data_IF_475432192428
#
_entry.id   IF_475432192428
#
_cell.length_a   1.000
_cell.length_b   1.000
_cell.length_c   1.000
_cell.angle_alpha   90.00
_cell.angle_beta   90.00
_cell.angle_gamma   90.00
#
_symmetry.space_group_name_H-M   'P 1'
#
loop_
_entity.id
_entity.type
_entity.pdbx_description
1 polymer ?
#
# COMPACT_ATOMS: atom_id res chain seq x y z
N UNK A 1 -17.09 -68.22 -27.35
CA UNK A 1 -17.71 -66.53 -26.42
C UNK A 1 -16.44 -66.05 -26.97
N UNK A 2 -16.76 -65.26 -28.42
CA UNK A 2 -15.67 -64.38 -28.99
C UNK A 2 -15.93 -62.50 -28.37
N UNK A 3 -14.20 -62.30 -27.77
CA UNK A 3 -14.21 -61.29 -27.25
C UNK A 3 -13.71 -60.48 -28.45
N UNK A 4 -14.67 -59.36 -28.52
CA UNK A 4 -14.50 -57.80 -29.50
C UNK A 4 -13.00 -57.53 -28.82
N UNK A 5 -12.35 -57.51 -29.33
CA UNK A 5 -11.05 -56.42 -29.06
C UNK A 5 -11.65 -55.04 -30.13
N UNK A 6 -12.14 -54.18 -28.84
CA UNK A 6 -12.20 -52.73 -30.15
C UNK A 6 -11.18 -51.93 -29.50
N UNK A 7 -10.29 -51.52 -30.79
CA UNK A 7 -9.27 -50.49 -31.18
C UNK A 7 -9.48 -49.07 -30.91
N UNK A 8 -8.84 -48.49 -30.28
CA UNK A 8 -8.36 -46.90 -30.33
C UNK A 8 -7.56 -46.20 -30.87
N UNK A 9 -7.74 -45.36 -31.55
CA UNK A 9 -6.31 -44.73 -32.36
C UNK A 9 -6.71 -43.53 -32.10
N UNK A 10 -6.11 -42.66 -32.07
CA UNK A 10 -5.78 -40.63 -31.50
C UNK A 10 -5.03 -39.88 -32.42
N UNK A 11 -5.32 -39.20 -33.04
CA UNK A 11 -4.92 -37.90 -33.89
C UNK A 11 -4.62 -36.67 -33.07
N UNK A 12 -3.29 -36.40 -32.95
CA UNK A 12 -3.78 -34.89 -32.45
C UNK A 12 -2.60 -33.67 -33.47
N UNK A 13 -3.66 -32.57 -33.19
CA UNK A 13 -3.24 -30.79 -33.99
C UNK A 13 -2.69 -30.18 -33.34
N UNK A 14 -1.65 -29.62 -33.23
CA UNK A 14 -1.29 -28.86 -33.05
C UNK A 14 -1.15 -27.75 -33.61
N UNK A 15 -1.82 -26.67 -32.65
CA UNK A 15 -2.59 -25.04 -33.78
C UNK A 15 -1.57 -23.88 -32.93
N UNK A 16 -1.41 -23.21 -33.39
CA UNK A 16 -0.63 -21.40 -33.30
C UNK A 16 -1.93 -20.52 -33.28
N UNK A 17 -1.88 -20.09 -32.26
CA UNK A 17 -2.98 -18.94 -32.10
C UNK A 17 -3.62 -17.45 -33.24
N UNK A 18 -2.67 -17.84 -34.03
CA UNK A 18 -2.98 -16.99 -35.11
C UNK A 18 -3.98 -17.39 -36.74
N UNK A 19 -4.47 -18.43 -36.48
CA UNK A 19 -5.88 -18.89 -37.19
C UNK A 19 -6.14 -20.36 -37.30
N UNK A 20 -7.18 -20.76 -38.10
CA UNK A 20 -8.85 -20.47 -37.63
C UNK A 20 -9.71 -20.63 -36.06
N UNK A 21 -10.74 -20.44 -36.35
CA UNK A 21 -11.89 -20.41 -35.08
C UNK A 21 -12.48 -21.93 -35.10
N UNK A 22 -12.15 -23.02 -35.57
CA UNK A 22 -12.72 -24.10 -36.17
C UNK A 22 -12.03 -25.59 -36.46
N UNK A 23 -12.04 -26.08 -35.81
CA UNK A 23 -11.53 -27.52 -36.21
C UNK A 23 -12.06 -28.39 -36.30
N UNK A 24 -11.97 -29.38 -37.56
CA UNK A 24 -12.96 -30.44 -38.33
C UNK A 24 -11.76 -31.61 -38.42
N UNK A 25 -12.31 -32.52 -37.12
CA UNK A 25 -11.62 -33.71 -37.62
C UNK A 25 -12.42 -35.19 -37.96
N UNK A 26 -11.88 -35.56 -39.28
CA UNK A 26 -12.99 -36.16 -40.13
C UNK A 26 -11.94 -37.79 -40.03
N UNK A 27 -12.76 -38.93 -39.47
CA UNK A 27 -12.13 -40.33 -38.96
C UNK A 27 -12.90 -41.04 -40.57
N UNK A 28 -12.65 -41.83 -41.13
CA UNK A 28 -12.79 -42.53 -42.33
C UNK A 28 -12.24 -44.22 -42.10
N UNK A 29 -13.55 -45.13 -41.91
CA UNK A 29 -13.35 -46.21 -41.24
C UNK A 29 -14.01 -47.28 -42.59
N UNK A 30 -12.67 -48.02 -43.09
CA UNK A 30 -12.71 -48.11 -44.43
C UNK A 30 -13.24 -49.57 -44.52
N UNK A 31 -13.69 -50.06 -43.30
CA UNK A 31 -14.25 -51.75 -43.38
C UNK A 31 -15.69 -51.74 -43.53
N UNK A 32 -15.97 -50.62 -42.59
CA UNK A 32 -17.39 -50.55 -42.51
C UNK A 32 -17.68 -48.92 -43.74
N UNK A 33 -17.17 -48.34 -44.25
CA UNK A 33 -17.33 -47.84 -45.52
C UNK A 33 -17.91 -46.52 -44.70
N UNK A 34 -17.77 -46.16 -43.66
CA UNK A 34 -18.46 -45.62 -42.69
C UNK A 34 -17.54 -43.99 -42.78
N UNK A 35 -17.94 -42.49 -42.16
CA UNK A 35 -17.49 -41.63 -42.62
C UNK A 35 -18.04 -40.74 -41.19
N UNK A 36 -16.99 -40.40 -40.23
CA UNK A 36 -17.44 -39.31 -38.88
C UNK A 36 -16.90 -38.38 -38.90
N UNK A 37 -17.22 -37.06 -38.96
CA UNK A 37 -16.73 -35.50 -38.62
C UNK A 37 -17.22 -35.18 -37.42
N UNK A 38 -16.66 -34.50 -37.02
CA UNK A 38 -16.38 -33.98 -35.67
C UNK A 38 -15.44 -32.59 -35.42
N UNK A 39 -16.07 -31.34 -35.01
CA UNK A 39 -15.65 -30.03 -35.41
C UNK A 39 -16.15 -29.03 -33.77
N UNK A 40 -14.97 -28.58 -33.60
CA UNK A 40 -14.75 -28.06 -32.30
C UNK A 40 -14.44 -26.75 -32.92
N UNK A 41 -15.25 -25.63 -32.26
CA UNK A 41 -14.88 -24.18 -32.14
C UNK A 41 -14.25 -23.83 -31.12
N UNK A 42 -13.11 -23.42 -31.07
CA UNK A 42 -12.67 -22.41 -29.87
C UNK A 42 -12.89 -21.29 -29.62
N UNK A 43 -14.17 -21.27 -28.85
CA UNK A 43 -14.11 -19.98 -28.28
C UNK A 43 -12.63 -20.00 -26.94
N UNK A 44 -11.49 -19.64 -27.69
CA UNK A 44 -10.46 -19.31 -26.69
C UNK A 44 -11.10 -18.36 -25.48
N UNK A 45 -11.89 -18.54 -24.10
CA UNK A 45 -11.31 -18.06 -23.26
C UNK A 45 -10.43 -17.79 -22.41
N UNK A 46 -10.01 -16.57 -22.82
CA UNK A 46 -8.68 -16.10 -21.89
C UNK A 46 -8.65 -16.34 -20.29
N UNK A 47 -8.35 -17.81 -20.08
CA UNK A 47 -8.23 -17.66 -18.45
C UNK A 47 -7.21 -17.76 -17.95
N UNK A 48 -6.11 -17.07 -18.85
CA UNK A 48 -4.68 -16.48 -18.54
C UNK A 48 -4.36 -15.42 -18.37
N UNK A 49 -4.18 -14.95 -17.37
CA UNK A 49 -3.92 -13.09 -17.01
C UNK A 49 -2.56 -13.48 -17.24
N UNK A 50 -2.18 -12.11 -18.19
CA UNK A 50 -0.70 -11.72 -18.56
C UNK A 50 -0.09 -11.64 -17.72
N UNK A 51 1.71 -11.25 -17.48
CA UNK A 51 2.36 -10.55 -16.65
C UNK A 51 1.96 -9.11 -16.28
N UNK A 52 1.93 -8.71 -15.20
CA UNK A 52 1.88 -7.03 -14.85
C UNK A 52 3.48 -6.86 -14.88
N UNK A 53 4.50 -6.01 -15.40
CA UNK A 53 5.77 -5.71 -15.27
C UNK A 53 5.96 -4.11 -15.04
N UNK A 54 6.56 -4.12 -13.49
CA UNK A 54 6.59 -2.80 -13.02
C UNK A 54 8.45 -2.51 -12.74
N UNK A 55 9.15 -1.93 -12.91
CA UNK A 55 10.30 -1.40 -12.88
C UNK A 55 10.64 -0.33 -11.70
N UNK A 56 10.96 -0.50 -10.79
CA UNK A 56 11.33 0.11 -9.40
C UNK A 56 13.07 0.19 -10.11
N UNK A 57 13.27 1.51 -8.94
CA UNK A 57 15.14 1.73 -8.67
C UNK A 57 15.22 2.28 -7.34
N UNK A 58 16.26 1.94 -6.82
CA UNK A 58 16.62 2.48 -5.34
C UNK A 58 16.85 3.98 -4.96
N UNK A 59 17.28 5.08 -5.86
CA UNK A 59 17.89 6.47 -5.64
C UNK A 59 17.22 7.23 -6.84
N UNK A 60 17.12 8.23 -6.89
CA UNK A 60 16.89 9.46 -7.56
C UNK A 60 17.86 10.58 -7.41
N UNK A 61 18.94 10.42 -6.42
CA UNK A 61 19.83 11.47 -5.93
C UNK A 61 20.80 11.52 -7.62
N UNK A 62 20.87 12.56 -7.79
CA UNK A 62 21.54 12.89 -9.15
C UNK A 62 22.79 13.35 -8.87
N UNK A 63 23.28 13.67 -7.31
CA UNK A 63 24.89 14.17 -6.63
C UNK A 63 24.97 12.68 -6.02
N UNK A 64 24.75 11.65 -6.22
CA UNK A 64 25.25 10.64 -5.57
C UNK A 64 26.92 10.03 -6.67
N UNK A 65 27.98 9.79 -5.31
CA UNK A 65 29.11 9.35 -5.72
C UNK A 65 28.75 8.41 -7.05
N UNK A 66 29.61 8.74 -8.31
CA UNK A 66 29.94 7.93 -9.62
C UNK A 66 29.90 6.17 -9.10
N UNK A 67 30.40 6.08 -8.33
CA UNK A 67 30.25 4.67 -7.70
C UNK A 67 29.38 4.00 -7.03
N UNK A 68 28.43 4.74 -6.28
CA UNK A 68 27.57 4.51 -5.89
C UNK A 68 26.63 3.16 -6.70
N UNK A 69 25.54 2.13 -5.92
CA UNK A 69 25.17 0.76 -6.57
C UNK A 69 23.65 1.76 -6.69
N UNK A 70 23.37 1.51 -8.33
CA UNK A 70 21.74 1.75 -7.93
C UNK A 70 21.23 -0.15 -8.22
N UNK A 71 20.26 0.38 -8.04
CA UNK A 71 19.80 -0.79 -7.76
C UNK A 71 18.25 -1.31 -8.83
N UNK A 72 18.29 -1.84 -9.80
CA UNK A 72 16.93 -1.90 -10.45
C UNK A 72 16.04 -3.15 -10.25
N UNK A 73 15.00 -2.70 -9.47
CA UNK A 73 13.81 -3.79 -9.48
C UNK A 73 12.95 -4.15 -10.17
N UNK A 74 12.73 -5.00 -11.28
CA UNK A 74 12.19 -5.67 -11.94
C UNK A 74 10.55 -6.82 -11.22
N UNK A 75 9.38 -5.97 -10.95
CA UNK A 75 8.58 -6.68 -10.47
C UNK A 75 7.23 -7.52 -11.43
N UNK A 76 7.67 -8.99 -11.73
CA UNK A 76 6.86 -9.55 -12.44
C UNK A 76 5.73 -10.05 -11.97
N UNK A 77 4.32 -9.28 -12.03
CA UNK A 77 3.40 -9.84 -10.81
C UNK A 77 2.03 -10.17 -12.11
N UNK A 78 0.95 -10.97 -11.33
CA UNK A 78 -0.33 -11.16 -11.57
C UNK A 78 -0.54 -11.69 -12.66
N UNK A 79 0.58 -13.14 -13.38
CA UNK A 79 0.44 -14.17 -14.17
C UNK A 79 0.21 -15.21 -13.92
N UNK A 80 -0.79 -16.31 -14.41
CA UNK A 80 -1.01 -17.36 -14.76
C UNK A 80 0.69 -18.29 -14.26
N UNK A 81 0.49 -19.40 -13.47
CA UNK A 81 1.73 -20.25 -13.60
C UNK A 81 2.26 -20.50 -15.31
N UNK A 82 3.52 -20.26 -15.48
CA UNK A 82 4.13 -20.86 -16.68
C UNK A 82 5.01 -20.25 -16.65
N UNK A 83 6.13 -20.55 -17.65
CA UNK A 83 7.46 -20.09 -18.49
C UNK A 83 7.50 -18.57 -18.62
N UNK A 84 8.52 -17.89 -17.99
CA UNK A 84 8.66 -16.72 -18.32
C UNK A 84 10.43 -16.75 -18.68
N UNK A 85 10.63 -15.98 -19.67
CA UNK A 85 11.99 -15.39 -19.73
C UNK A 85 12.12 -13.80 -19.57
N UNK A 86 13.03 -13.55 -18.50
CA UNK A 86 13.10 -11.94 -18.26
C UNK A 86 14.80 -11.62 -19.47
N UNK A 87 14.48 -10.68 -19.43
CA UNK A 87 15.87 -10.44 -20.51
C UNK A 87 15.89 -8.70 -19.95
N UNK A 88 17.39 -8.01 -19.55
CA UNK A 88 17.26 -6.51 -19.67
C UNK A 88 18.18 -6.01 -21.08
N UNK A 89 17.48 -4.70 -20.94
CA UNK A 89 17.76 -4.12 -22.29
C UNK A 89 18.85 -2.64 -22.36
N UNK A 90 19.60 -2.23 -22.47
CA UNK A 90 20.08 -0.86 -22.28
C UNK A 90 20.02 0.00 -23.77
N UNK A 91 19.08 0.89 -23.51
CA UNK A 91 18.88 1.38 -24.86
C UNK A 91 18.37 0.69 -25.78
N UNK A 92 17.08 0.11 -25.45
CA UNK A 92 16.79 -0.89 -26.44
C UNK A 92 17.35 -2.34 -26.99
N UNK A 93 18.45 -2.39 -26.37
CA UNK A 93 19.33 -3.85 -26.71
C UNK A 93 19.86 -4.65 -25.74
N UNK A 94 20.10 -5.76 -25.91
CA UNK A 94 20.37 -6.66 -24.75
C UNK A 94 21.73 -6.61 -24.26
N UNK A 95 21.65 -6.40 -23.28
CA UNK A 95 22.84 -6.05 -22.38
C UNK A 95 23.51 -7.50 -21.43
N UNK A 96 24.07 -8.00 -21.84
CA UNK A 96 25.15 -8.85 -21.04
C UNK A 96 25.92 -8.12 -20.01
N UNK A 97 26.13 -7.00 -19.80
CA UNK A 97 27.11 -6.77 -18.71
C UNK A 97 26.17 -6.48 -17.77
N UNK A 98 24.89 -6.72 -17.99
CA UNK A 98 23.79 -6.34 -16.72
C UNK A 98 23.98 -7.86 -15.93
N UNK A 99 24.03 -8.26 -14.62
CA UNK A 99 24.28 -9.78 -14.26
C UNK A 99 22.89 -9.68 -13.20
N UNK A 100 21.94 -9.91 -14.31
CA UNK A 100 20.57 -10.24 -13.34
C UNK A 100 20.25 -11.19 -12.23
N UNK A 101 19.74 -11.17 -11.20
CA UNK A 101 19.35 -11.88 -10.21
C UNK A 101 17.84 -12.25 -9.98
N UNK A 102 17.35 -13.58 -10.13
CA UNK A 102 15.99 -13.42 -10.37
C UNK A 102 15.39 -14.26 -8.76
N UNK A 103 14.56 -13.69 -8.24
CA UNK A 103 13.57 -14.36 -7.50
C UNK A 103 12.86 -15.20 -7.33
N UNK A 104 12.67 -15.71 -6.52
CA UNK A 104 11.86 -17.44 -6.05
C UNK A 104 10.51 -17.25 -6.76
N UNK A 105 9.41 -18.06 -7.80
CA UNK A 105 8.10 -17.49 -8.13
C UNK A 105 7.31 -17.79 -6.59
N UNK A 106 6.43 -16.61 -6.23
CA UNK A 106 5.52 -16.96 -5.18
C UNK A 106 4.42 -16.77 -5.71
N UNK A 107 3.47 -18.27 -5.52
CA UNK A 107 1.69 -18.24 -6.09
C UNK A 107 0.99 -17.84 -4.51
N UNK A 108 0.00 -17.00 -5.39
CA UNK A 108 -1.06 -16.45 -4.60
C UNK A 108 -2.61 -16.88 -5.14
N UNK A 109 -2.92 -18.27 -4.84
CA UNK A 109 -4.19 -18.46 -5.54
C UNK A 109 -3.64 -19.21 -6.92
N UNK A 110 -4.35 -18.61 -7.85
CA UNK A 110 -4.05 -19.19 -9.42
C UNK A 110 -3.17 -18.40 -10.01
N UNK A 111 -2.47 -17.30 -9.22
CA UNK A 111 -1.31 -16.30 -9.76
C UNK A 111 -0.29 -16.55 -9.25
N UNK A 112 0.88 -16.22 -10.07
CA UNK A 112 2.55 -16.07 -9.63
C UNK A 112 2.98 -14.87 -9.91
N UNK A 113 4.03 -14.41 -9.03
CA UNK A 113 4.44 -13.18 -8.92
C UNK A 113 6.01 -13.55 -8.24
N UNK A 114 7.07 -13.38 -9.73
CA UNK A 114 8.29 -12.62 -8.94
C UNK A 114 9.27 -11.91 -9.65
N UNK A 115 10.31 -11.49 -9.53
CA UNK A 115 11.03 -10.28 -9.98
C UNK A 115 12.71 -10.53 -10.10
N UNK A 116 13.24 -9.65 -10.90
CA UNK A 116 15.01 -9.82 -12.00
C UNK A 116 15.30 -9.01 -10.99
N UNK A 117 16.68 -8.24 -10.17
CA UNK A 117 16.87 -7.55 -10.25
C UNK A 117 18.69 -7.64 -10.59
N UNK A 118 18.87 -6.01 -11.08
CA UNK A 118 20.48 -6.02 -11.60
C UNK A 118 20.77 -4.40 -10.92
N UNK A 119 22.24 -4.86 -10.93
CA UNK A 119 22.94 -3.54 -9.93
C UNK A 119 23.68 -2.76 -11.13
N UNK A 120 23.72 -1.35 -11.42
CA UNK A 120 24.31 -0.37 -12.01
C UNK A 120 24.99 0.38 -11.53
N UNK A 121 25.93 1.38 -12.07
CA UNK A 121 26.54 2.43 -10.97
C UNK A 121 25.68 3.76 -11.39
N UNK A 122 25.57 4.68 -10.49
CA UNK A 122 25.03 5.96 -10.60
C UNK A 122 25.94 6.61 -11.77
N UNK A 123 26.83 6.34 -11.71
CA UNK A 123 27.53 6.93 -13.35
C UNK A 123 27.00 6.22 -14.74
N UNK A 124 26.66 5.58 -14.36
CA UNK A 124 25.67 4.85 -15.77
C UNK A 124 23.91 5.06 -15.84
N UNK A 125 23.58 5.27 -14.05
CA UNK A 125 22.47 6.23 -14.50
C UNK A 125 21.88 7.55 -14.71
N UNK A 126 23.12 7.97 -14.25
CA UNK A 126 23.30 9.35 -14.85
C UNK A 126 23.58 9.97 -16.31
N UNK A 127 24.61 9.19 -16.90
CA UNK A 127 24.31 8.94 -18.36
C UNK A 127 23.33 9.00 -19.31
N UNK A 128 22.18 9.21 -19.21
CA UNK A 128 20.75 9.12 -19.76
C UNK A 128 20.31 8.11 -20.61
N UNK A 129 20.81 6.89 -20.14
CA UNK A 129 20.64 5.60 -20.80
C UNK A 129 19.03 5.44 -20.15
N UNK A 130 18.53 4.74 -21.06
CA UNK A 130 17.67 3.76 -20.37
C UNK A 130 17.81 2.80 -20.43
N UNK A 131 17.14 2.06 -19.07
CA UNK A 131 16.78 0.53 -19.01
C UNK A 131 15.80 -0.26 -18.66
N UNK A 132 15.64 -1.47 -19.87
CA UNK A 132 14.33 -1.82 -19.43
C UNK A 132 14.48 -3.10 -19.76
N UNK A 133 13.25 -3.61 -18.38
CA UNK A 133 13.15 -5.06 -18.37
C UNK A 133 12.07 -5.66 -18.86
N UNK A 134 12.32 -6.34 -20.21
CA UNK A 134 11.57 -7.23 -21.13
C UNK A 134 11.04 -8.62 -20.63
N UNK A 135 9.61 -8.61 -20.66
CA UNK A 135 9.26 -10.32 -20.22
C UNK A 135 8.61 -11.03 -21.07
N UNK A 136 9.11 -11.93 -21.61
CA UNK A 136 8.47 -12.96 -22.89
C UNK A 136 7.75 -13.71 -21.98
N UNK A 137 6.57 -14.20 -22.22
CA UNK A 137 5.49 -15.28 -21.71
C UNK A 137 4.42 -15.73 -22.64
N UNK A 138 4.83 -16.94 -23.06
CA UNK A 138 3.94 -17.66 -24.06
C UNK A 138 4.55 -16.93 -25.80
N UNK A 139 5.71 -15.81 -25.45
CA UNK A 139 5.60 -15.17 -27.05
C UNK A 139 5.38 -13.98 -27.06
N UNK A 140 4.91 -13.56 -25.94
CA UNK A 140 4.16 -12.22 -26.36
C UNK A 140 5.47 -11.19 -24.88
N UNK A 141 5.52 -10.32 -25.45
CA UNK A 141 6.48 -9.07 -24.69
C UNK A 141 6.08 -7.93 -23.77
N UNK A 142 6.09 -8.05 -22.53
CA UNK A 142 6.01 -7.28 -21.52
C UNK A 142 6.83 -6.48 -20.92
N UNK A 143 6.82 -5.50 -21.15
CA UNK A 143 8.51 -4.23 -21.25
C UNK A 143 7.77 -3.55 -20.26
N UNK A 144 8.72 -2.97 -19.36
CA UNK A 144 9.10 -1.64 -18.60
C UNK A 144 10.25 -0.98 -18.63
N UNK A 145 10.26 0.51 -18.30
CA UNK A 145 11.32 0.87 -18.52
C UNK A 145 11.86 2.40 -17.71
N UNK A 146 13.02 1.98 -17.43
CA UNK A 146 13.49 3.08 -16.27
C UNK A 146 15.01 4.05 -16.90
N UNK A 147 14.71 5.45 -17.17
CA UNK A 147 15.62 6.28 -16.83
C UNK A 147 16.05 7.36 -16.04
N UNK A 148 16.86 8.05 -15.82
CA UNK A 148 17.44 8.75 -14.90
C UNK A 148 16.03 9.97 -14.54
N UNK A 149 15.63 10.03 -13.32
CA UNK A 149 14.74 10.83 -13.05
C UNK A 149 15.61 12.22 -13.52
N UNK A 150 14.76 12.56 -14.22
CA UNK A 150 15.04 14.01 -15.09
C UNK A 150 14.18 14.95 -14.17
N UNK A 151 14.40 16.09 -13.60
CA UNK A 151 13.73 16.93 -13.25
C UNK A 151 12.33 17.34 -14.13
N UNK A 152 11.92 16.26 -15.80
CA UNK A 152 10.97 16.42 -16.81
C UNK A 152 9.70 16.10 -16.63
N UNK A 153 9.95 14.86 -15.70
CA UNK A 153 8.64 14.27 -15.43
C UNK A 153 8.23 15.38 -14.81
N UNK A 154 7.62 16.63 -14.98
CA UNK A 154 6.76 17.81 -14.19
C UNK A 154 6.89 17.71 -12.20
N UNK A 155 7.69 18.29 -11.98
CA UNK A 155 8.10 18.62 -10.59
C UNK A 155 6.49 18.77 -10.30
N UNK A 156 6.22 17.60 -9.33
CA UNK A 156 5.11 17.77 -8.32
C UNK A 156 5.32 18.91 -7.83
N UNK A 157 4.36 19.73 -8.15
CA UNK A 157 3.86 21.00 -7.89
C UNK A 157 4.32 20.95 -6.00
N UNK A 158 4.46 22.08 -5.39
CA UNK A 158 4.41 22.29 -4.39
C UNK A 158 2.98 22.02 -3.55
N UNK A 159 3.30 21.19 -2.56
CA UNK A 159 1.50 20.47 -1.81
C UNK A 159 1.72 21.17 -0.48
N UNK A 160 0.10 21.48 -0.09
CA UNK A 160 0.17 21.77 1.70
C UNK A 160 -0.86 21.02 1.62
N UNK A 161 -0.36 20.58 2.71
CA UNK A 161 -1.74 19.43 3.72
C UNK A 161 -2.02 20.02 5.29
N UNK A 162 -3.19 19.72 5.92
CA UNK A 162 -3.19 20.26 6.90
C UNK A 162 -3.85 18.74 7.53
N UNK A 163 -3.56 18.88 8.95
CA UNK A 163 -3.88 17.27 9.87
C UNK A 163 -4.61 18.44 11.19
N UNK A 164 -6.14 17.50 11.35
CA UNK A 164 -6.62 17.95 12.75
C UNK A 164 -5.70 17.21 13.60
N UNK A 165 -5.97 17.62 15.54
CA UNK A 165 -5.23 17.13 16.30
C UNK A 165 -6.12 15.59 16.75
N UNK A 166 -4.82 15.05 17.20
CA UNK A 166 -5.64 13.62 16.97
C UNK A 166 -6.58 13.56 18.87
N UNK A 167 -7.59 12.49 18.63
CA UNK A 167 -8.49 12.55 19.94
C UNK A 167 -7.79 12.43 21.12
N UNK A 168 -6.54 11.49 21.27
CA UNK A 168 -5.59 11.74 22.10
C UNK A 168 -5.17 13.02 22.97
N UNK A 169 -5.09 14.03 22.16
CA UNK A 169 -4.16 15.48 22.29
C UNK A 169 -5.62 15.70 22.73
N UNK A 170 -6.60 16.17 22.37
CA UNK A 170 -7.62 16.73 22.45
C UNK A 170 -8.35 16.23 23.73
N UNK A 171 -8.37 15.16 24.25
CA UNK A 171 -9.43 14.42 25.34
C UNK A 171 -8.93 13.98 26.35
N UNK A 172 -7.66 13.76 25.84
CA UNK A 172 -6.66 12.98 26.98
C UNK A 172 -5.47 13.62 27.73
N UNK A 173 -4.59 14.13 26.71
CA UNK A 173 -3.49 14.94 26.85
C UNK A 173 -4.01 16.62 27.16
N UNK A 174 -5.25 17.15 26.24
CA UNK A 174 -5.57 18.28 26.86
C UNK A 174 -4.69 19.21 26.02
N UNK A 175 -3.81 19.08 25.17
CA UNK A 175 -2.86 19.90 24.40
C UNK A 175 -3.37 19.66 22.86
N UNK A 176 -3.67 20.06 22.14
CA UNK A 176 -4.22 19.72 20.64
C UNK A 176 -3.52 20.86 20.06
N UNK A 177 -2.60 20.23 18.95
CA UNK A 177 -2.26 20.48 17.91
C UNK A 177 -3.00 20.86 16.64
N UNK A 178 -2.42 21.42 15.38
CA UNK A 178 -2.91 21.23 14.06
C UNK A 178 -1.09 21.40 13.38
N UNK A 179 -1.16 20.86 12.26
CA UNK A 179 -0.29 20.88 11.16
C UNK A 179 -0.26 21.12 9.81
N UNK A 180 0.57 21.89 9.30
CA UNK A 180 0.54 22.16 7.87
C UNK A 180 2.00 21.94 7.43
N UNK A 181 1.67 20.80 6.68
CA UNK A 181 3.02 19.99 5.70
C UNK A 181 2.69 20.71 4.26
N UNK A 182 4.16 21.30 4.60
CA UNK A 182 4.24 21.68 3.33
C UNK A 182 5.24 20.54 2.46
N UNK A 183 5.34 19.95 1.34
CA UNK A 183 6.23 19.13 0.62
C UNK A 183 6.57 19.85 -0.86
N UNK A 184 7.58 19.10 -1.36
CA UNK A 184 8.47 19.26 -2.88
C UNK A 184 8.78 20.36 -3.41
N UNK A 185 8.68 21.28 -2.18
CA UNK A 185 9.76 23.01 -2.45
C UNK A 185 11.25 22.52 -2.79
N UNK A 186 11.58 23.62 -3.69
CA UNK A 186 12.61 23.37 -4.46
C UNK A 186 13.62 24.49 -3.16
N UNK A 187 13.15 25.32 -2.97
CA UNK A 187 14.26 26.23 -1.89
C UNK A 187 12.82 26.64 -0.80
N UNK A 188 13.68 27.11 0.30
CA UNK A 188 12.78 27.71 1.59
C UNK A 188 13.06 29.17 1.28
N UNK A 189 13.85 29.44 0.63
CA UNK A 189 14.04 30.93 0.63
C UNK A 189 12.86 32.35 -0.11
N UNK A 190 12.97 32.63 0.70
CA UNK A 190 11.37 33.76 0.71
C UNK A 190 10.18 33.19 1.01
N UNK A 191 10.29 31.70 1.40
CA UNK A 191 8.98 30.92 2.02
C UNK A 191 8.28 31.58 2.81
N UNK A 192 6.78 32.21 2.67
CA UNK A 192 6.19 32.89 4.04
C UNK A 192 5.11 31.69 4.30
N UNK A 193 5.20 31.28 5.54
CA UNK A 193 4.20 30.23 6.23
C UNK A 193 3.08 31.47 7.06
N UNK A 194 1.73 31.42 7.08
CA UNK A 194 1.55 32.04 7.97
C UNK A 194 0.05 31.15 8.19
N UNK A 195 -0.45 31.24 9.46
CA UNK A 195 -1.90 30.80 10.44
C UNK A 195 -2.87 32.01 10.56
N UNK A 196 -3.99 31.69 10.18
CA UNK A 196 -4.72 32.66 10.52
C UNK A 196 -6.14 31.91 11.01
N UNK A 197 -7.02 32.65 11.51
CA UNK A 197 -8.80 32.09 12.22
C UNK A 197 -9.48 32.75 11.33
N UNK A 198 -10.73 31.96 11.42
CA UNK A 198 -12.02 32.65 10.68
C UNK A 198 -12.25 33.79 11.94
N UNK A 199 -12.20 33.37 13.26
CA UNK A 199 -12.90 34.47 14.08
C UNK A 199 -12.11 35.88 13.99
N UNK A 200 -10.87 35.67 13.15
CA UNK A 200 -10.24 36.76 13.33
C UNK A 200 -8.80 36.80 14.45
N UNK A 201 -9.27 36.08 15.86
CA UNK A 201 -7.99 36.12 16.72
C UNK A 201 -7.01 35.79 16.63
N UNK A 202 -5.80 36.20 17.36
CA UNK A 202 -4.22 35.99 17.39
C UNK A 202 -4.20 34.55 17.39
N UNK A 203 -2.82 34.05 16.39
CA UNK A 203 -2.23 32.98 16.70
C UNK A 203 -1.01 33.10 17.06
N UNK A 204 -0.56 31.53 17.63
CA UNK A 204 1.03 31.52 18.08
C UNK A 204 1.58 30.05 17.51
N UNK A 205 2.52 30.47 16.38
CA UNK A 205 2.84 28.75 16.24
C UNK A 205 4.13 28.81 16.51
N UNK A 206 4.72 27.44 16.64
CA UNK A 206 5.59 26.80 16.89
C UNK A 206 6.35 27.20 15.65
N UNK A 207 7.89 26.98 16.22
CA UNK A 207 8.76 27.49 15.36
C UNK A 207 8.94 26.69 14.02
N UNK A 208 9.35 26.73 12.80
CA UNK A 208 9.06 26.17 11.13
C UNK A 208 10.60 24.81 11.66
N UNK A 209 9.65 23.66 11.08
CA UNK A 209 10.66 22.85 11.12
C UNK A 209 10.92 22.40 9.52
N UNK A 210 11.97 22.57 9.34
CA UNK A 210 12.94 22.49 7.86
C UNK A 210 13.66 21.24 7.33
N UNK A 211 13.06 20.10 6.29
CA UNK A 211 14.02 19.12 6.80
C UNK A 211 13.67 18.96 5.21
N UNK A 212 15.78 18.64 4.46
CA UNK A 212 15.95 18.43 3.32
C UNK A 212 15.35 16.81 2.91
N UNK A 213 15.24 16.54 1.78
CA UNK A 213 14.55 15.21 1.71
C UNK A 213 15.43 14.57 0.22
N UNK A 214 15.46 12.95 0.37
CA UNK A 214 16.78 12.47 -0.55
C UNK A 214 16.15 12.76 -2.22
N UNK A 215 14.98 13.43 -2.58
CA UNK A 215 14.91 13.83 -3.81
C UNK A 215 15.21 15.13 -4.02
N UNK A 216 16.07 15.96 -3.02
CA UNK A 216 16.51 17.14 -3.00
C UNK A 216 15.82 18.22 -2.61
N UNK A 217 14.25 17.99 -3.00
CA UNK A 217 13.04 18.77 -2.08
C UNK A 217 13.21 19.23 -0.28
N UNK A 218 12.73 19.95 -0.33
CA UNK A 218 12.27 20.72 0.96
C UNK A 218 11.01 20.14 1.47
N UNK A 219 10.64 20.12 2.74
CA UNK A 219 9.48 19.97 3.41
C UNK A 219 9.86 20.60 4.62
N UNK A 220 8.57 21.61 4.62
CA UNK A 220 8.32 22.43 5.84
C UNK A 220 6.99 22.36 6.45
N UNK A 221 7.46 22.08 8.07
CA UNK A 221 6.44 21.48 8.51
C UNK A 221 6.08 22.73 10.23
N UNK A 222 4.86 23.63 9.99
CA UNK A 222 4.36 24.65 10.87
C UNK A 222 3.72 23.86 11.74
N UNK A 223 3.63 23.98 13.02
CA UNK A 223 2.35 23.62 13.88
C UNK A 223 2.11 23.97 14.42
N UNK A 224 0.38 24.96 15.09
CA UNK A 224 -0.04 25.20 15.87
C UNK A 224 -0.99 25.01 16.92
N UNK A 225 -0.75 25.11 18.17
CA UNK A 225 -1.14 24.56 19.23
C UNK A 225 -2.81 25.66 19.19
N UNK A 226 -3.43 24.77 19.43
CA UNK A 226 -5.24 25.68 19.26
C UNK A 226 -5.59 25.43 20.85
N UNK A 227 -6.85 25.99 21.31
CA UNK A 227 -7.82 25.56 22.18
C UNK A 227 -8.49 24.94 21.67
N UNK A 228 -8.84 23.68 23.46
CA UNK A 228 -9.68 22.63 22.99
C UNK A 228 -11.46 22.96 22.65
N UNK A 229 -11.65 24.55 23.54
CA UNK A 229 -13.18 24.62 23.47
C UNK A 229 -13.46 24.99 21.84
N UNK A 230 -12.35 26.41 21.44
CA UNK A 230 -12.21 27.07 19.91
C UNK A 230 -12.16 25.94 18.76
N UNK A 231 -11.77 24.63 19.01
CA UNK A 231 -11.78 23.54 18.13
C UNK A 231 -12.95 22.41 18.08
N UNK A 232 -13.33 22.35 19.71
CA UNK A 232 -14.39 21.58 19.80
C UNK A 232 -16.12 22.80 19.05
N UNK A 233 -15.75 23.66 19.33
CA UNK A 233 -17.19 24.63 18.75
C UNK A 233 -17.42 24.76 17.41
N UNK A 234 -16.11 24.29 16.51
CA UNK A 234 -15.90 24.09 14.95
C UNK A 234 -15.21 25.32 14.61
N UNK A 235 -13.87 26.03 15.67
CA UNK A 235 -13.80 27.42 14.59
C UNK A 235 -12.51 26.95 13.41
N UNK A 236 -12.45 27.78 12.45
CA UNK A 236 -11.62 27.51 10.83
C UNK A 236 -10.62 27.57 11.23
N UNK A 237 -9.33 27.16 10.64
CA UNK A 237 -8.18 27.41 11.00
C UNK A 237 -7.56 27.90 9.58
N UNK A 238 -7.21 28.48 9.04
CA UNK A 238 -6.11 28.56 7.93
C UNK A 238 -4.43 28.75 7.54
N UNK A 239 -4.25 28.04 7.16
CA UNK A 239 -2.66 27.74 6.60
C UNK A 239 -2.35 28.31 5.31
N UNK A 240 -1.32 29.79 4.93
CA UNK A 240 -1.57 30.48 3.80
C UNK A 240 0.01 30.19 3.81
N UNK A 241 0.50 29.47 2.57
CA UNK A 241 1.32 29.58 2.31
C UNK A 241 1.82 30.13 0.50
N UNK A 242 3.60 31.27 0.91
CA UNK A 242 3.62 31.71 -0.17
C UNK A 242 4.69 31.95 -0.23
N UNK A 243 5.40 31.39 -1.73
CA UNK A 243 6.79 31.58 -2.08
C UNK A 243 6.90 31.94 -3.58
N UNK A 244 8.51 32.35 -3.68
CA UNK A 244 8.34 32.84 -5.16
C UNK A 244 8.33 32.20 -6.46
N UNK A 245 8.24 31.00 -6.16
CA UNK A 245 8.18 29.66 -7.39
C UNK A 245 6.60 29.32 -7.15
N UNK A 246 5.79 29.82 -6.69
CA UNK A 246 4.49 29.47 -6.61
C UNK A 246 3.61 30.57 -7.19
N UNK A 247 2.92 29.69 -8.36
CA UNK A 247 2.08 31.20 -8.97
C UNK A 247 1.31 31.66 -8.44
N UNK A 248 0.42 31.23 -7.32
CA UNK A 248 -0.37 31.33 -6.17
C UNK A 248 -0.37 31.01 -4.78
N UNK A 249 -0.68 31.74 -3.74
CA UNK A 249 -0.59 31.72 -2.79
C UNK A 249 -1.50 30.19 -2.62
N UNK A 250 -0.81 29.36 -1.74
CA UNK A 250 -1.58 28.40 -1.22
C UNK A 250 -2.35 28.22 0.00
N UNK A 251 -4.15 28.35 0.17
CA UNK A 251 -4.47 28.29 1.15
C UNK A 251 -5.04 26.89 1.51
N UNK A 252 -5.32 26.24 2.55
CA UNK A 252 -6.01 25.39 3.19
C UNK A 252 -6.37 25.70 4.29
N UNK A 253 -7.78 25.62 4.71
CA UNK A 253 -8.43 25.55 5.69
C UNK A 253 -8.68 23.76 6.72
N UNK A 254 -9.08 23.84 8.35
CA UNK A 254 -9.03 23.17 8.51
C UNK A 254 -9.96 23.01 9.82
N UNK A 255 -11.32 22.46 10.12
CA UNK A 255 -11.91 22.82 11.12
C UNK A 255 -12.49 21.44 11.84
N UNK A 256 -12.95 21.60 12.61
CA UNK A 256 -14.14 20.13 13.17
C UNK A 256 -14.93 19.49 12.50
N UNK A 257 -14.70 18.21 11.77
CA UNK A 257 -15.81 17.55 10.57
C UNK A 257 -17.22 17.79 11.36
N UNK A 258 -18.14 18.17 10.20
CA UNK A 258 -19.90 18.31 10.17
C UNK A 258 -20.13 16.75 10.41
N UNK A 259 -21.42 16.97 10.81
CA UNK A 259 -22.48 15.73 10.95
C UNK A 259 -22.29 14.95 12.43
N UNK A 260 -23.84 14.35 12.45
CA UNK A 260 -23.95 13.51 13.19
C UNK A 260 -23.27 12.39 13.51
N UNK A 261 -22.37 12.68 15.18
CA UNK A 261 -21.48 11.77 15.62
C UNK A 261 -21.77 10.66 16.14
N UNK A 262 -21.46 9.44 15.40
CA UNK A 262 -21.43 8.18 15.73
C UNK A 262 -20.85 7.05 17.01
N UNK A 263 -20.55 6.56 18.16
CA UNK A 263 -20.04 6.33 18.82
C UNK A 263 -19.28 4.86 18.42
N UNK A 264 -18.11 4.50 18.40
CA UNK A 264 -17.63 3.47 18.17
C UNK A 264 -18.06 1.85 18.74
N UNK A 265 -18.48 1.15 18.13
CA UNK A 265 -18.62 -0.13 18.54
C UNK A 265 -16.94 -1.33 19.00
N UNK A 266 -16.66 -1.30 19.59
CA UNK A 266 -15.00 -1.77 19.89
C UNK A 266 -15.18 -3.48 20.61
N UNK A 267 -14.59 -4.49 20.26
CA UNK A 267 -14.81 -6.25 19.82
C UNK A 267 -13.21 -6.21 20.21
N UNK A 268 -12.78 -7.09 20.53
CA UNK A 268 -11.20 -7.44 20.83
C UNK A 268 -11.17 -9.25 20.79
N UNK A 269 -10.29 -9.34 20.34
CA UNK A 269 -10.39 -10.96 19.37
C UNK A 269 -9.26 -11.57 19.89
N UNK A 270 -9.12 -12.66 20.86
CA UNK A 270 -7.96 -13.77 21.25
C UNK A 270 -7.09 -14.16 20.24
N UNK A 271 -5.54 -14.50 20.13
CA UNK A 271 -5.00 -15.08 19.12
C UNK A 271 -5.79 -16.88 18.63
N UNK A 272 -5.62 -16.97 17.39
CA UNK A 272 -6.66 -18.46 17.30
C UNK A 272 -5.92 -19.83 17.86
N UNK A 273 -6.37 -20.76 18.57
CA UNK A 273 -5.60 -21.97 19.45
C UNK A 273 -4.77 -22.55 18.50
N UNK A 274 -4.52 -22.70 17.21
CA UNK A 274 -3.67 -22.82 16.14
C UNK A 274 -2.18 -21.95 16.36
N UNK A 275 -2.54 -20.86 16.63
CA UNK A 275 -1.67 -19.85 16.37
C UNK A 275 -0.87 -20.13 18.11
N UNK A 276 -1.72 -20.61 19.54
CA UNK A 276 -1.38 -20.38 20.56
C UNK A 276 -0.44 -21.59 20.93
N UNK A 277 -0.58 -22.49 19.98
CA UNK A 277 -0.35 -24.19 19.86
C UNK A 277 1.84 -24.26 19.60
N UNK A 278 1.85 -23.35 18.91
CA UNK A 278 3.42 -23.11 17.53
C UNK A 278 3.41 -21.97 17.36
N UNK A 279 3.11 -20.65 17.90
CA UNK A 279 3.62 -19.28 17.52
C UNK A 279 4.86 -18.73 18.56
N UNK A 280 5.90 -18.20 17.86
CA UNK A 280 7.22 -17.34 18.93
C UNK A 280 6.44 -16.11 19.40
N UNK A 281 5.12 -15.60 18.30
CA UNK A 281 4.40 -14.45 18.95
C UNK A 281 3.02 -14.73 18.26
N UNK A 282 2.05 -14.15 19.29
CA UNK A 282 0.73 -14.30 19.22
C UNK A 282 -0.50 -12.87 18.88
N UNK A 283 -1.16 -13.07 18.25
CA UNK A 283 -2.06 -11.60 18.16
C UNK A 283 -2.74 -11.65 18.79
N UNK A 284 -3.12 -9.82 19.00
CA UNK A 284 -4.24 -9.48 19.63
C UNK A 284 -5.02 -8.51 18.43
N UNK A 285 -6.50 -8.65 17.87
CA UNK A 285 -6.88 -8.05 17.18
C UNK A 285 -8.20 -6.89 17.88
N UNK A 286 -7.89 -6.13 17.55
CA UNK A 286 -9.37 -4.98 17.92
C UNK A 286 -9.74 -4.48 16.70
N UNK A 287 -10.98 -4.85 17.06
CA UNK A 287 -11.95 -4.05 15.88
C UNK A 287 -12.61 -3.17 16.23
N UNK A 288 -12.77 -2.06 15.61
CA UNK A 288 -13.34 -1.00 16.17
C UNK A 288 -14.43 -0.23 14.35
N UNK A 289 -15.57 -0.13 14.72
CA UNK A 289 -16.79 0.07 13.64
C UNK A 289 -17.84 0.60 14.29
N UNK A 290 -18.67 1.89 13.39
CA UNK A 290 -19.17 2.31 13.27
C UNK A 290 -19.75 3.69 14.12
N UNK A 291 -18.35 4.37 13.58
CA UNK A 291 -18.30 5.55 14.31
C UNK A 291 -17.91 6.65 13.27
N UNK A 292 -18.27 7.98 13.39
CA UNK A 292 -18.05 8.91 12.73
C UNK A 292 -18.02 9.89 13.76
N UNK A 293 -17.08 10.94 13.48
CA UNK A 293 -16.10 11.27 12.08
C UNK A 293 -14.74 10.12 12.03
N UNK A 294 -13.94 10.50 11.73
CA UNK A 294 -12.73 9.28 11.11
C UNK A 294 -12.15 9.31 12.24
N UNK A 295 -11.78 10.69 12.96
CA UNK A 295 -10.57 10.97 13.57
C UNK A 295 -10.50 9.89 14.73
N UNK A 296 -9.55 8.92 14.93
CA UNK A 296 -9.77 7.98 16.36
C UNK A 296 -8.40 7.94 16.56
N UNK A 297 -8.08 7.66 17.84
CA UNK A 297 -6.88 7.54 18.46
C UNK A 297 -7.03 5.68 19.43
N UNK A 298 -5.95 4.92 19.21
CA UNK A 298 -5.86 3.59 19.65
C UNK A 298 -4.73 3.40 20.32
N UNK A 299 -5.05 2.50 21.71
CA UNK A 299 -3.32 2.74 22.54
C UNK A 299 -3.85 1.13 23.59
N UNK A 300 -2.77 0.19 23.54
CA UNK A 300 -3.34 -1.01 24.17
C UNK A 300 -2.55 -0.49 25.35
N UNK A 301 -3.18 -1.73 26.49
CA UNK A 301 -2.83 -1.57 28.01
C UNK A 301 -2.76 -2.95 28.09
N UNK A 302 -1.54 -3.12 28.98
CA UNK A 302 -1.24 -4.74 29.51
C UNK A 302 -0.84 -4.87 30.77
N UNK A 303 -2.72 -5.40 31.96
CA UNK A 303 -2.73 -4.98 32.69
C UNK A 303 -3.18 -3.90 33.68
N UNK A 304 -3.65 -2.56 32.78
CA UNK A 304 -4.06 -1.77 33.08
C UNK A 304 -2.87 -0.31 33.09
N UNK A 305 -1.51 -1.00 32.67
CA UNK A 305 -0.41 0.04 31.77
C UNK A 305 -0.17 0.01 30.43
N UNK A 306 -0.28 1.52 30.05
CA UNK A 306 0.08 1.90 29.37
C UNK A 306 1.31 1.14 28.51
N UNK A 307 1.06 0.23 27.13
CA UNK A 307 2.09 -0.03 26.47
C UNK A 307 2.89 0.66 25.45
N UNK A 308 3.94 0.28 24.64
CA UNK A 308 4.95 1.12 23.56
C UNK A 308 3.83 1.55 22.65
N UNK A 309 4.04 2.96 21.71
CA UNK A 309 3.08 2.82 20.46
C UNK A 309 3.88 1.92 19.76
N UNK A 310 5.22 1.18 19.63
CA UNK A 310 5.75 0.13 18.74
C UNK A 310 5.16 -1.15 18.50
N UNK A 311 4.94 -1.48 19.42
CA UNK A 311 4.17 -2.85 19.46
C UNK A 311 2.80 -3.35 18.94
N UNK A 312 2.51 -1.91 18.87
CA UNK A 312 0.65 -2.06 18.31
C UNK A 312 1.02 -1.56 16.33
N UNK A 313 -0.40 -1.76 15.53
CA UNK A 313 -0.29 -1.31 14.58
C UNK A 313 -1.71 -0.94 14.29
N UNK A 314 -1.83 0.06 13.81
CA UNK A 314 -2.88 0.67 13.47
C UNK A 314 -3.91 0.89 12.52
N UNK A 315 -4.80 -0.14 11.30
CA UNK A 315 -4.58 0.60 9.95
C UNK A 315 -5.75 2.09 10.10
N UNK A 316 -5.71 2.76 8.86
CA UNK A 316 -6.07 3.57 8.50
C UNK A 316 -7.66 3.70 8.60
N UNK A 317 -8.16 4.54 9.45
CA UNK A 317 -9.60 4.62 8.88
C UNK A 317 -10.60 4.33 7.75
N UNK A 318 -11.07 2.84 7.47
CA UNK A 318 -11.74 2.38 5.89
C UNK A 318 -13.31 3.10 6.21
N UNK A 319 -13.99 3.62 5.26
CA UNK A 319 -15.23 3.59 5.16
C UNK A 319 -16.01 2.70 4.87
N UNK A 320 -16.95 2.43 5.94
CA UNK A 320 -18.05 1.25 6.04
C UNK A 320 -19.15 1.27 4.98
N UNK A 321 -19.05 -0.04 3.63
CA UNK A 321 -19.88 -0.04 2.59
C UNK A 321 -21.47 0.87 3.01
N UNK A 322 -21.88 1.40 1.80
CA UNK A 322 -23.19 1.90 1.87
C UNK A 322 -23.45 2.70 3.10
N UNK A 323 -22.47 2.97 3.91
CA UNK A 323 -22.64 4.15 5.45
C UNK A 323 -22.05 5.12 5.36
N UNK A 324 -22.12 6.10 6.07
CA UNK A 324 -21.31 7.47 6.42
C UNK A 324 -20.20 7.14 7.40
N UNK A 325 -20.30 5.91 8.23
CA UNK A 325 -19.41 5.28 9.28
C UNK A 325 -17.90 4.77 9.05
N UNK A 326 -17.09 5.05 9.38
CA UNK A 326 -15.79 4.16 9.72
C UNK A 326 -15.14 2.55 10.24
N UNK A 327 -14.83 1.88 10.35
CA UNK A 327 -14.04 1.33 10.82
C UNK A 327 -12.53 0.93 10.47
N UNK A 328 -11.95 0.88 11.25
CA UNK A 328 -10.45 0.38 11.65
C UNK A 328 -10.21 -1.06 12.28
N UNK A 329 -9.21 -1.45 12.65
CA UNK A 329 -8.24 -2.77 13.01
C UNK A 329 -7.28 -2.34 13.34
N UNK A 330 -6.88 -2.74 15.01
CA UNK A 330 -5.64 -2.55 15.49
C UNK A 330 -5.35 -3.90 16.23
N UNK A 331 -3.57 -4.29 15.11
CA UNK A 331 -3.11 -6.03 15.70
C UNK A 331 -1.92 -5.37 17.12
N UNK A 332 -1.97 -5.73 17.79
CA UNK A 332 -1.01 -6.00 19.40
C UNK A 332 -0.06 -7.35 19.09
N UNK A 333 1.17 -7.23 18.78
CA UNK A 333 1.94 -8.69 18.72
C UNK A 333 2.60 -9.05 19.98
N UNK A 334 2.55 -9.97 20.69
CA UNK A 334 2.99 -10.28 21.94
C UNK A 334 3.98 -11.68 21.98
N UNK A 335 5.33 -11.47 21.91
CA UNK A 335 5.93 -12.94 22.11
C UNK A 335 5.44 -13.63 22.89
N UNK A 336 5.44 -14.90 23.09
CA UNK A 336 4.89 -15.58 23.02
C UNK A 336 5.62 -16.12 24.74
N UNK A 337 6.65 -15.72 25.03
CA UNK A 337 7.18 -16.07 26.79
C UNK A 337 6.44 -14.99 27.20
N UNK A 338 6.07 -13.98 26.37
CA UNK A 338 4.82 -12.81 27.53
C UNK A 338 3.63 -13.14 27.79
N UNK A 339 3.17 -14.51 27.12
CA UNK A 339 1.91 -14.79 27.01
C UNK A 339 1.63 -15.73 28.37
N UNK A 340 1.00 -14.90 29.31
CA UNK A 340 0.60 -15.41 30.57
C UNK A 340 -0.61 -15.34 31.11
N UNK A 341 -0.91 -16.79 31.87
CA UNK A 341 -2.43 -16.85 32.17
C UNK A 341 -2.98 -15.94 32.84
N UNK A 342 -4.04 -15.35 33.24
CA UNK A 342 -4.57 -14.14 33.57
C UNK A 342 -4.16 -12.76 33.85
N UNK A 343 -3.00 -12.91 32.71
CA UNK A 343 -2.67 -11.23 32.04
C UNK A 343 -4.26 -10.60 31.15
N UNK A 344 -4.21 -9.52 32.05
CA UNK A 344 -5.52 -8.63 30.71
C UNK A 344 -4.80 -7.85 30.05
N UNK A 345 -5.18 -7.95 28.34
CA UNK A 345 -4.69 -7.19 27.12
C UNK A 345 -6.22 -6.17 26.87
N UNK A 346 -6.20 -5.02 26.98
CA UNK A 346 -6.93 -3.73 27.32
C UNK A 346 -6.91 -3.01 25.72
N UNK A 347 -7.63 -3.13 24.84
CA UNK A 347 -7.36 -2.10 23.60
C UNK A 347 -8.56 -0.94 24.47
N UNK A 348 -7.76 0.38 24.60
CA UNK A 348 -8.35 1.75 24.67
C UNK A 348 -8.69 2.39 23.48
N UNK A 349 -10.00 2.83 23.26
CA UNK A 349 -10.23 3.72 22.14
C UNK A 349 -10.56 5.46 21.89
N UNK A 350 -10.18 5.93 21.73
CA UNK A 350 -10.46 7.31 22.19
C UNK A 350 -11.54 8.07 20.94
N UNK A 351 -12.53 8.61 21.04
CA UNK A 351 -12.96 9.03 19.99
C UNK A 351 -14.05 10.03 20.43
N UNK A 352 -14.36 10.92 19.94
CA UNK A 352 -15.13 12.21 20.32
C UNK A 352 -16.97 11.99 20.70
N UNK A 353 -17.34 10.67 19.86
CA UNK A 353 -18.93 10.63 20.34
C UNK A 353 -18.90 9.75 21.40
N UNK A 354 -17.74 8.98 21.77
CA UNK A 354 -17.51 8.18 23.30
C UNK A 354 -18.22 8.83 24.59
N UNK A 355 -19.34 8.63 25.37
CA UNK A 355 -19.54 9.51 26.30
C UNK A 355 -18.19 9.90 27.33
N UNK A 356 -18.91 10.68 28.58
CA UNK A 356 -17.88 11.78 29.57
C UNK A 356 -16.66 11.91 29.49
N UNK A 357 -15.66 10.46 29.22
CA UNK A 357 -13.87 10.49 29.07
C UNK A 357 -13.85 10.49 27.35
N UNK A 358 -14.73 10.04 26.43
CA UNK A 358 -14.35 10.15 25.33
C UNK A 358 -13.62 8.74 24.82
N UNK A 359 -13.71 7.96 25.93
CA UNK A 359 -12.86 6.84 25.98
C UNK A 359 -13.53 5.29 25.98
N UNK A 360 -13.03 4.13 25.72
CA UNK A 360 -13.52 3.27 25.68
C UNK A 360 -13.10 2.16 25.49
N UNK A 361 -12.63 1.73 26.82
CA UNK A 361 -12.01 0.13 26.98
C UNK A 361 -12.92 -1.32 27.03
N UNK A 362 -12.13 -2.25 25.89
CA UNK A 362 -12.14 -3.76 25.84
C UNK A 362 -11.15 -4.71 26.37
N UNK A 363 -11.19 -5.35 27.26
CA UNK A 363 -10.64 -6.20 27.26
C UNK A 363 -10.30 -7.27 27.25
N UNK A 364 -9.49 -8.46 26.62
CA UNK A 364 -10.07 -9.67 27.22
C UNK A 364 -8.34 -10.33 27.94
N UNK A 365 -9.03 -11.23 29.02
CA UNK A 365 -8.13 -11.99 30.02
C UNK A 365 -7.60 -13.61 29.43
N UNK A 366 -6.13 -13.62 29.70
CA UNK A 366 -6.05 -14.96 28.99
C UNK A 366 -6.51 -16.16 29.73
N UNK A 367 -7.43 -16.64 29.78
CA UNK A 367 -7.70 -17.82 30.30
C UNK A 367 -6.24 -18.92 29.61
N UNK A 368 -6.57 -19.73 31.16
CA UNK A 368 -5.68 -21.53 30.79
C UNK A 368 -7.20 -22.11 30.72
N UNK A 369 -7.15 -22.67 28.96
CA UNK A 369 -8.17 -23.09 28.61
C UNK A 369 -8.21 -24.79 29.03
N UNK A 370 -9.01 -25.24 29.34
CA UNK A 370 -9.73 -26.78 30.01
C UNK A 370 -10.36 -27.01 28.31
#
# INVERSE_FOLDING_TARGET
MASSSLYITTSQLTVSGEQPREFTCRVFHAETNDTITKTVSTECVKNFSDPSVTLFYSSCNPSGDTHTTIQLLCRISGYTPGKIKVTWLVDGHESKELYAQSGPEIQEGNLTSTYSEVNITQGQWVSEKTYTCRVNYYGFNFDNHARRCTAESEPRGVSAYLSPPTPLELYVNKSPKITCLVVDLASTNNLTLTWSRGNGKPVHEDPLIIKKQFNGTFTVTSTLPVDVIDWVEGETYYCKVSHGDLPTDIQRSISKDDGKRVAPKVYVFSPDRKEMENEEELTLTCLIQKFFPKDISVRWLHNKKLMRADQHTTTQPHRADNTHTFFAYSRLAIPGANWKTDDEFTCQVIHEALPKTRTLEKSVVINSGK
#
